data_IF_140665890724
#
_entry.id   IF_140665890724
#
_cell.length_a   1.000
_cell.length_b   1.000
_cell.length_c   1.000
_cell.angle_alpha   90.00
_cell.angle_beta   90.00
_cell.angle_gamma   90.00
#
_symmetry.space_group_name_H-M   'P 1'
#
loop_
_entity.id
_entity.type
_entity.pdbx_description
1 polymer ?
#
# COMPACT_ATOMS: atom_id res chain seq x y z
N UNK A 1 25.20 26.15 27.23
CA UNK A 1 23.95 27.11 27.74
C UNK A 1 22.85 25.70 27.85
N UNK A 2 23.12 24.69 29.23
CA UNK A 2 22.49 24.09 29.85
C UNK A 2 21.32 24.48 30.96
N UNK A 3 20.04 24.70 30.79
CA UNK A 3 18.83 24.55 31.66
C UNK A 3 17.82 25.12 31.12
N UNK A 4 16.79 24.25 30.57
CA UNK A 4 15.25 24.16 31.20
C UNK A 4 14.91 22.91 30.31
N UNK A 5 14.97 21.77 30.97
CA UNK A 5 13.91 20.54 31.00
C UNK A 5 13.73 20.47 32.87
N UNK A 6 13.19 20.91 32.70
CA UNK A 6 12.21 20.28 33.97
C UNK A 6 10.86 21.13 34.25
N UNK A 7 9.57 20.00 34.41
CA UNK A 7 8.53 20.63 35.01
C UNK A 7 7.38 20.50 33.69
N UNK A 8 6.53 19.36 33.11
CA UNK A 8 5.19 19.46 33.81
C UNK A 8 4.65 17.78 33.57
N UNK A 9 5.12 16.68 34.23
CA UNK A 9 4.51 15.69 34.42
C UNK A 9 3.70 15.35 35.22
N UNK A 10 2.23 15.70 35.57
CA UNK A 10 1.69 15.46 36.40
C UNK A 10 0.26 16.19 35.73
N UNK A 11 -0.60 15.16 35.25
CA UNK A 11 -2.31 14.83 34.86
C UNK A 11 -2.86 14.22 34.25
N UNK A 12 -2.56 12.82 34.53
CA UNK A 12 -3.20 11.56 35.14
C UNK A 12 -3.98 11.04 35.94
N UNK A 13 -5.15 11.34 36.42
CA UNK A 13 -5.76 11.05 37.03
C UNK A 13 -7.14 11.66 37.40
N UNK A 14 -8.37 12.15 36.64
CA UNK A 14 -9.69 12.09 37.01
C UNK A 14 -10.24 12.24 36.47
N UNK A 15 -11.49 10.85 36.66
CA UNK A 15 -12.54 11.02 35.39
C UNK A 15 -12.33 9.76 34.87
N UNK A 16 -12.69 8.28 35.30
CA UNK A 16 -13.17 7.69 35.04
C UNK A 16 -14.72 7.38 36.40
N UNK A 17 -15.84 7.50 35.35
CA UNK A 17 -17.32 7.29 36.25
C UNK A 17 -18.35 8.23 35.56
N UNK A 18 -19.02 7.17 34.60
CA UNK A 18 -20.47 7.02 34.51
C UNK A 18 -20.54 6.85 33.17
N UNK A 19 -21.01 5.28 33.46
CA UNK A 19 -22.14 4.50 33.78
C UNK A 19 -22.66 4.66 32.47
N UNK A 20 -22.60 3.16 31.62
CA UNK A 20 -23.73 2.27 30.69
C UNK A 20 -24.86 2.29 31.54
N UNK A 21 -26.12 2.85 31.05
CA UNK A 21 -27.55 2.67 30.79
C UNK A 21 -27.89 3.70 29.43
N UNK A 22 -28.58 2.71 28.71
CA UNK A 22 -29.80 2.91 27.59
C UNK A 22 -28.82 2.24 26.38
N UNK A 23 -29.44 0.76 26.25
CA UNK A 23 -30.30 0.13 25.79
C UNK A 23 -31.32 0.25 25.67
N UNK A 24 -31.76 -0.17 24.21
CA UNK A 24 -33.76 -0.58 23.93
C UNK A 24 -34.43 0.88 22.98
N UNK A 25 -34.58 0.07 21.67
CA UNK A 25 -36.06 0.46 21.13
C UNK A 25 -35.43 1.47 19.65
N UNK A 26 -34.44 0.68 18.93
CA UNK A 26 -35.76 0.34 18.15
C UNK A 26 -35.50 -1.08 17.03
N UNK A 27 -36.44 -2.07 17.10
CA UNK A 27 -36.53 -3.16 16.49
C UNK A 27 -37.04 -2.65 14.81
N UNK A 28 -36.27 -3.10 14.00
CA UNK A 28 -37.02 -3.13 12.54
C UNK A 28 -35.96 -2.66 11.22
N UNK A 29 -35.60 -3.73 10.60
CA UNK A 29 -36.30 -4.46 9.92
C UNK A 29 -35.10 -5.37 9.35
N UNK A 30 -34.96 -6.76 9.25
CA UNK A 30 -33.55 -7.59 8.53
C UNK A 30 -33.67 -7.46 7.41
N UNK A 31 -32.38 -7.28 7.00
CA UNK A 31 -31.88 -7.73 5.43
C UNK A 31 -31.08 -9.20 6.02
N UNK A 32 -31.08 -10.08 6.33
CA UNK A 32 -30.00 -11.33 6.46
C UNK A 32 -29.74 -11.44 4.43
N UNK A 33 -28.10 -11.09 4.72
CA UNK A 33 -28.11 -11.73 3.04
C UNK A 33 -28.09 -13.33 3.27
N UNK A 34 -28.67 -14.15 2.63
CA UNK A 34 -28.47 -15.60 1.97
C UNK A 34 -27.03 -16.29 2.58
N UNK A 35 -27.12 -16.68 3.50
CA UNK A 35 -25.65 -17.74 3.72
C UNK A 35 -25.94 -18.83 2.39
N UNK A 36 -25.35 -18.46 1.29
CA UNK A 36 -24.79 -19.09 -0.13
C UNK A 36 -23.75 -20.32 0.84
N UNK A 37 -24.09 -20.83 0.74
CA UNK A 37 -23.28 -22.19 0.79
C UNK A 37 -22.25 -22.29 -0.43
N UNK A 38 -20.56 -22.56 0.30
CA UNK A 38 -19.52 -22.17 -0.99
C UNK A 38 -19.65 -23.55 -1.68
N UNK A 39 -20.59 -23.96 -2.59
CA UNK A 39 -20.14 -25.34 -3.16
C UNK A 39 -18.57 -25.88 -3.52
N UNK A 40 -18.00 -26.93 -3.53
CA UNK A 40 -17.13 -27.58 -3.56
C UNK A 40 -16.48 -27.86 -4.78
N UNK A 41 -15.33 -27.01 -5.17
CA UNK A 41 -14.71 -26.57 -6.36
C UNK A 41 -14.90 -24.54 -6.77
N UNK A 42 -14.95 -24.07 -5.88
CA UNK A 42 -14.91 -22.51 -6.36
C UNK A 42 -13.63 -21.35 -5.76
N UNK A 43 -13.26 -21.34 -7.00
CA UNK A 43 -11.94 -20.17 -6.96
C UNK A 43 -12.47 -18.89 -6.47
N UNK A 44 -11.73 -17.73 -5.98
CA UNK A 44 -11.87 -15.99 -5.27
C UNK A 44 -11.21 -15.67 -5.76
N UNK A 45 -10.85 -14.46 -6.51
CA UNK A 45 -11.60 -14.49 -7.80
C UNK A 45 -11.92 -15.79 -8.36
N UNK A 46 -13.00 -15.91 -9.41
CA UNK A 46 -12.62 -17.32 -10.58
C UNK A 46 -12.15 -16.88 -11.19
N UNK A 47 -10.63 -17.40 -11.34
CA UNK A 47 -9.31 -17.27 -12.48
C UNK A 47 -8.14 -17.95 -11.92
N UNK A 48 -7.79 -18.65 -12.63
CA UNK A 48 -6.38 -19.76 -12.62
C UNK A 48 -5.40 -19.02 -11.40
N UNK A 49 -4.46 -19.14 -10.97
CA UNK A 49 -3.23 -18.52 -9.96
C UNK A 49 -2.41 -17.96 -10.64
N UNK A 50 -1.87 -17.84 -11.67
CA UNK A 50 -0.84 -17.13 -12.59
C UNK A 50 -1.05 -15.82 -12.67
N UNK A 51 -2.53 -15.67 -13.01
CA UNK A 51 -3.41 -14.64 -13.59
C UNK A 51 -2.67 -13.04 -12.46
N UNK A 52 -2.96 -12.12 -13.25
CA UNK A 52 -2.72 -10.63 -12.56
C UNK A 52 -3.48 -10.28 -11.65
N UNK A 53 -4.92 -10.96 -11.72
CA UNK A 53 -5.78 -10.84 -11.15
C UNK A 53 -6.02 -11.75 -9.42
N UNK A 54 -5.22 -12.12 -9.25
CA UNK A 54 -4.88 -13.62 -8.59
C UNK A 54 -3.60 -12.97 -7.67
N UNK A 55 -2.82 -14.61 -7.06
CA UNK A 55 -1.49 -13.80 -6.45
C UNK A 55 -0.52 -13.88 -7.76
N UNK A 56 -0.71 -13.39 -8.95
CA UNK A 56 0.29 -13.08 -10.10
C UNK A 56 1.54 -14.56 -10.17
N UNK A 57 2.30 -14.53 -11.30
CA UNK A 57 3.30 -14.96 -11.73
C UNK A 57 4.57 -15.91 -10.51
N UNK A 58 4.59 -16.96 -10.42
CA UNK A 58 5.65 -17.91 -9.79
C UNK A 58 7.07 -16.50 -10.53
N UNK A 59 7.91 -16.39 -9.26
CA UNK A 59 9.16 -15.27 -9.48
C UNK A 59 10.22 -16.39 -9.75
N UNK A 60 9.95 -17.61 -9.42
CA UNK A 60 11.11 -18.69 -9.36
C UNK A 60 11.62 -19.38 -7.86
N UNK A 61 11.78 -20.61 -7.74
CA UNK A 61 11.59 -21.32 -5.71
C UNK A 61 13.17 -20.86 -5.46
N UNK A 62 12.94 -20.63 -4.67
CA UNK A 62 13.54 -20.13 -3.36
C UNK A 62 14.23 -21.65 -2.14
N UNK A 63 15.54 -21.42 -2.54
CA UNK A 63 16.04 -22.86 -2.10
C UNK A 63 16.59 -22.11 -0.63
N UNK A 64 16.43 -22.67 0.07
CA UNK A 64 17.54 -22.57 1.48
C UNK A 64 18.93 -21.93 1.37
N UNK A 65 19.20 -21.04 2.16
CA UNK A 65 20.89 -20.31 2.14
C UNK A 65 20.87 -19.18 0.67
N UNK A 66 20.02 -19.32 -0.06
CA UNK A 66 19.81 -18.44 -1.11
C UNK A 66 19.63 -16.99 -0.96
N UNK A 67 20.23 -16.02 -1.60
CA UNK A 67 20.02 -14.30 -1.80
C UNK A 67 18.53 -14.23 -1.41
N UNK A 68 17.13 -14.84 -1.97
CA UNK A 68 15.77 -14.95 -1.63
C UNK A 68 15.71 -15.92 -0.43
N UNK A 69 16.32 -16.58 0.00
CA UNK A 69 15.91 -17.17 1.66
C UNK A 69 15.83 -15.85 2.40
N UNK A 70 16.73 -14.83 2.35
CA UNK A 70 16.34 -13.70 3.22
C UNK A 70 14.92 -13.03 3.51
N UNK A 71 14.48 -13.09 2.48
CA UNK A 71 13.46 -12.64 2.31
C UNK A 71 11.99 -13.53 2.98
N UNK A 72 12.25 -14.56 3.53
CA UNK A 72 11.23 -15.14 3.99
C UNK A 72 11.46 -14.91 5.56
N UNK A 73 10.09 -14.41 6.26
CA UNK A 73 10.08 -14.35 7.63
C UNK A 73 9.79 -15.14 8.55
N UNK A 74 10.22 -15.97 9.20
CA UNK A 74 9.50 -17.34 10.22
C UNK A 74 8.24 -16.21 11.33
N UNK A 75 6.89 -17.10 10.80
CA UNK A 75 5.65 -16.66 12.04
C UNK A 75 5.62 -17.61 12.99
N UNK A 76 5.98 -17.28 14.55
CA UNK A 76 5.62 -17.94 15.57
C UNK A 76 4.69 -17.03 15.84
N UNK A 77 3.62 -16.88 15.55
CA UNK A 77 2.08 -16.63 15.78
C UNK A 77 1.81 -17.69 17.01
N UNK A 78 0.94 -17.78 18.22
CA UNK A 78 1.16 -18.52 18.80
C UNK A 78 -0.62 -18.63 18.80
N UNK A 79 -1.05 -18.17 17.87
CA UNK A 79 -2.42 -18.34 17.95
C UNK A 79 -2.92 -19.20 16.50
N UNK A 80 -1.71 -19.57 15.99
CA UNK A 80 -1.46 -20.69 14.50
C UNK A 80 -0.36 -21.83 14.97
N UNK A 81 -1.62 -22.98 14.34
CA UNK A 81 -0.58 -24.41 14.77
C UNK A 81 -0.06 -24.94 13.59
N UNK A 82 1.39 -25.18 13.87
CA UNK A 82 1.75 -25.30 12.41
C UNK A 82 2.33 -26.99 12.77
N UNK A 83 2.25 -27.44 11.56
CA UNK A 83 2.13 -29.08 11.35
C UNK A 83 3.44 -29.19 11.22
N UNK A 84 4.81 -28.75 10.48
CA UNK A 84 5.63 -29.17 11.26
C UNK A 84 6.15 -30.56 10.48
N UNK A 85 5.77 -31.62 9.27
CA UNK A 85 6.16 -32.88 9.67
C UNK A 85 7.61 -32.91 9.38
N UNK A 86 8.41 -32.12 8.55
CA UNK A 86 9.66 -32.25 8.38
C UNK A 86 10.84 -32.07 9.27
N UNK A 87 9.78 -31.46 10.85
CA UNK A 87 10.51 -30.95 11.62
C UNK A 87 11.87 -29.83 11.10
N UNK A 88 11.69 -29.11 10.12
CA UNK A 88 12.95 -28.05 9.76
C UNK A 88 12.14 -26.23 9.70
N UNK A 89 11.04 -26.68 10.32
CA UNK A 89 10.32 -25.28 10.56
C UNK A 89 9.93 -24.59 8.87
N UNK A 90 10.08 -25.06 8.33
CA UNK A 90 9.51 -25.05 6.50
C UNK A 90 8.35 -24.24 6.75
N UNK A 91 7.61 -24.77 7.61
CA UNK A 91 6.38 -24.31 7.22
C UNK A 91 5.64 -22.97 7.83
N UNK A 92 6.71 -22.67 8.65
CA UNK A 92 6.80 -21.15 9.19
C UNK A 92 7.33 -20.10 8.69
N UNK A 93 7.83 -20.38 7.55
CA UNK A 93 8.57 -19.01 6.62
C UNK A 93 7.74 -19.28 5.71
N UNK A 94 7.79 -17.80 5.59
CA UNK A 94 6.94 -17.16 4.51
C UNK A 94 7.00 -15.78 4.09
N UNK A 95 6.62 -15.66 3.12
CA UNK A 95 7.17 -13.39 2.52
C UNK A 95 6.03 -13.17 3.49
N UNK A 96 6.46 -11.49 4.04
CA UNK A 96 5.60 -10.73 5.05
C UNK A 96 4.63 -10.38 4.87
N UNK A 97 3.61 -10.37 3.62
CA UNK A 97 2.56 -10.35 2.90
C UNK A 97 1.54 -11.31 3.57
N UNK A 98 2.26 -12.39 3.19
CA UNK A 98 1.83 -13.69 3.25
C UNK A 98 1.35 -14.31 5.22
N UNK A 99 2.44 -13.96 5.95
CA UNK A 99 2.46 -13.46 7.45
C UNK A 99 1.64 -12.69 8.01
N UNK A 100 1.25 -11.39 7.48
CA UNK A 100 -0.07 -10.06 7.90
C UNK A 100 -1.37 -10.95 7.63
N UNK A 101 -1.50 -11.46 6.57
CA UNK A 101 -3.09 -12.08 6.19
C UNK A 101 -3.34 -13.39 6.55
N UNK A 102 -1.90 -14.44 6.74
CA UNK A 102 -2.21 -15.57 8.04
C UNK A 102 -2.59 -14.92 9.53
N UNK A 103 -2.02 -13.76 9.71
CA UNK A 103 -2.51 -13.75 10.83
C UNK A 103 -3.85 -12.60 10.86
N UNK A 104 -4.28 -12.38 9.85
CA UNK A 104 -5.47 -11.24 10.26
C UNK A 104 -6.07 -12.61 9.76
N UNK A 105 -5.83 -13.79 9.40
CA UNK A 105 -7.22 -15.13 9.02
C UNK A 105 -7.07 -16.21 10.67
N UNK A 106 -6.39 -15.57 11.63
CA UNK A 106 -6.21 -16.27 12.48
C UNK A 106 -7.03 -15.83 13.55
N UNK A 107 -6.98 -14.46 13.74
CA UNK A 107 -8.09 -13.69 14.27
C UNK A 107 -9.49 -14.20 14.31
N UNK A 108 -9.80 -14.34 13.06
CA UNK A 108 -11.09 -14.47 12.40
C UNK A 108 -11.44 -15.77 12.80
N UNK A 109 -10.79 -16.73 12.21
CA UNK A 109 -11.09 -18.41 12.70
C UNK A 109 -11.34 -17.89 14.25
N UNK A 110 -10.74 -17.45 15.42
CA UNK A 110 -10.73 -17.78 16.69
C UNK A 110 -12.08 -16.88 17.36
N UNK A 111 -12.32 -16.04 16.59
CA UNK A 111 -13.87 -15.31 16.70
C UNK A 111 -14.54 -16.00 16.03
N UNK A 112 -14.79 -16.90 14.76
CA UNK A 112 -15.56 -17.00 14.39
C UNK A 112 -16.05 -18.75 15.03
N UNK A 113 -14.73 -19.21 15.50
CA UNK A 113 -15.12 -20.49 16.00
C UNK A 113 -14.43 -20.36 17.42
N UNK A 114 -14.85 -20.31 18.81
CA UNK A 114 -14.31 -19.94 20.09
C UNK A 114 -13.81 -21.27 20.29
N UNK A 115 -12.12 -21.51 20.71
CA UNK A 115 -11.29 -22.61 21.51
C UNK A 115 -10.62 -23.42 19.90
N UNK A 116 -10.88 -22.88 18.42
CA UNK A 116 -10.60 -23.02 17.24
C UNK A 116 -9.95 -22.07 17.08
N UNK A 117 -8.51 -22.68 16.61
CA UNK A 117 -7.25 -21.92 15.85
C UNK A 117 -7.47 -22.30 14.77
N UNK A 118 -6.53 -21.48 14.42
CA UNK A 118 -5.83 -21.42 12.62
C UNK A 118 -4.93 -22.69 12.62
N UNK A 119 -4.37 -23.76 11.90
CA UNK A 119 -3.61 -24.43 11.60
C UNK A 119 -2.95 -24.76 10.19
N UNK A 120 -2.10 -24.55 9.63
CA UNK A 120 -1.19 -24.70 8.56
C UNK A 120 -0.67 -25.97 8.48
N UNK A 121 -0.60 -26.54 7.57
CA UNK A 121 -0.29 -27.74 6.93
C UNK A 121 0.68 -28.29 6.36
N UNK A 122 1.14 -27.01 5.22
CA UNK A 122 1.70 -26.73 4.27
C UNK A 122 2.21 -25.18 4.13
N UNK A 123 3.36 -24.68 4.16
CA UNK A 123 3.84 -23.22 4.25
C UNK A 123 4.93 -23.27 2.94
N UNK A 124 6.25 -23.15 3.15
CA UNK A 124 7.73 -23.10 2.44
C UNK A 124 7.93 -24.13 1.60
N UNK A 125 7.89 -24.74 0.99
CA UNK A 125 8.13 -26.29 0.54
C UNK A 125 9.83 -26.53 0.15
N UNK A 126 11.11 -27.17 0.73
CA UNK A 126 11.85 -27.57 0.13
C UNK A 126 12.09 -28.49 -0.75
N UNK A 127 11.46 -29.63 -0.62
CA UNK A 127 11.29 -30.96 -1.13
C UNK A 127 10.62 -31.13 -2.42
N UNK A 128 10.30 -30.27 -3.01
CA UNK A 128 9.33 -30.43 -4.56
C UNK A 128 8.36 -31.09 -4.70
N UNK A 129 6.89 -31.12 -3.12
CA UNK A 129 6.04 -31.73 -3.65
C UNK A 129 4.90 -31.53 -4.07
N UNK A 130 5.07 -30.01 -4.26
CA UNK A 130 4.28 -29.36 -5.57
C UNK A 130 4.46 -28.96 -7.05
N UNK A 131 3.44 -28.70 -8.15
CA UNK A 131 4.17 -28.54 -9.49
C UNK A 131 5.20 -27.66 -9.74
N UNK A 132 5.67 -27.45 -10.58
CA UNK A 132 7.10 -26.55 -11.08
C UNK A 132 6.66 -25.34 -10.89
N UNK A 133 5.05 -24.34 -10.93
CA UNK A 133 4.95 -23.05 -10.76
C UNK A 133 4.10 -22.73 -10.07
N UNK A 134 4.74 -23.81 -8.46
CA UNK A 134 3.85 -23.42 -7.15
C UNK A 134 4.44 -22.53 -6.32
N UNK A 135 3.29 -21.73 -5.75
CA UNK A 135 4.17 -19.83 -5.13
C UNK A 135 4.47 -20.74 -3.51
N UNK A 136 4.02 -22.13 -3.39
CA UNK A 136 4.88 -22.88 -2.09
C UNK A 136 6.53 -22.48 -1.88
N UNK A 137 7.10 -22.29 -3.49
CA UNK A 137 8.64 -22.94 -3.44
C UNK A 137 8.89 -21.49 -3.15
N UNK A 138 8.06 -20.37 -3.01
CA UNK A 138 8.25 -18.97 -2.78
C UNK A 138 8.07 -18.09 -1.66
N UNK A 139 6.98 -19.14 -0.48
CA UNK A 139 6.47 -18.55 1.08
C UNK A 139 5.78 -17.78 0.42
N UNK A 140 4.86 -18.04 -0.39
CA UNK A 140 4.04 -17.08 -0.91
C UNK A 140 2.62 -17.74 -0.99
N UNK A 141 2.28 -19.15 -0.30
CA UNK A 141 1.23 -20.14 -0.52
C UNK A 141 1.48 -20.61 1.26
N UNK A 142 0.09 -21.06 1.19
CA UNK A 142 -0.12 -22.07 2.40
C UNK A 142 -1.09 -22.75 2.39
N UNK A 143 -1.28 -23.88 2.90
CA UNK A 143 -2.57 -24.90 3.48
C UNK A 143 -2.77 -24.88 4.33
N UNK A 144 -4.04 -24.53 4.66
CA UNK A 144 -5.13 -24.10 5.80
C UNK A 144 -5.98 -25.20 6.39
N UNK A 145 -6.01 -25.11 7.53
CA UNK A 145 -7.02 -26.32 8.20
C UNK A 145 -6.94 -25.64 9.50
N UNK A 146 -8.54 -26.11 10.31
CA UNK A 146 -9.31 -25.47 11.34
C UNK A 146 -8.30 -26.94 12.55
N UNK A 147 -7.94 -26.38 13.79
CA UNK A 147 -6.75 -27.14 14.67
C UNK A 147 -7.83 -28.73 14.94
N UNK A 148 -8.99 -28.61 15.38
CA UNK A 148 -9.97 -29.44 15.20
C UNK A 148 -9.91 -30.62 14.44
N UNK A 149 -9.65 -29.98 12.83
CA UNK A 149 -9.69 -30.52 11.84
C UNK A 149 -10.70 -31.06 11.50
N UNK A 150 -12.15 -30.45 11.58
CA UNK A 150 -13.56 -30.79 11.24
C UNK A 150 -13.63 -29.90 9.73
N UNK A 151 -13.49 -30.68 8.51
CA UNK A 151 -13.58 -30.79 7.31
C UNK A 151 -14.80 -29.80 7.14
N UNK A 152 -16.06 -29.53 7.68
CA UNK A 152 -17.20 -28.69 7.67
C UNK A 152 -17.13 -27.43 7.57
N UNK A 153 -16.04 -27.32 8.40
CA UNK A 153 -15.53 -25.62 8.58
C UNK A 153 -14.79 -25.07 7.34
N UNK A 154 -14.33 -26.39 6.55
CA UNK A 154 -13.22 -25.62 5.80
C UNK A 154 -13.66 -24.65 4.76
N UNK A 155 -15.49 -24.70 4.07
CA UNK A 155 -16.10 -23.82 3.31
C UNK A 155 -16.32 -22.80 3.38
N UNK A 156 -16.40 -22.88 5.06
CA UNK A 156 -16.33 -21.17 5.77
C UNK A 156 -14.55 -20.76 6.19
N UNK A 157 -14.20 -21.30 6.27
CA UNK A 157 -12.49 -21.08 6.32
C UNK A 157 -12.38 -20.96 5.30
N UNK A 158 -12.23 -20.87 3.93
CA UNK A 158 -11.98 -20.36 2.52
C UNK A 158 -12.77 -18.89 2.29
N UNK A 159 -14.05 -18.57 2.97
CA UNK A 159 -14.99 -17.79 2.77
C UNK A 159 -14.05 -16.16 3.79
N UNK A 160 -13.38 -16.88 5.14
CA UNK A 160 -13.21 -16.30 5.78
C UNK A 160 -11.42 -16.18 5.62
N UNK A 161 -10.72 -16.23 4.47
CA UNK A 161 -9.63 -16.61 3.91
C UNK A 161 -9.19 -15.37 3.20
N UNK A 162 -10.56 -15.72 2.40
CA UNK A 162 -10.97 -13.89 1.23
C UNK A 162 -11.31 -12.63 2.04
N UNK A 163 -12.23 -12.74 2.76
CA UNK A 163 -12.26 -11.79 3.96
C UNK A 163 -10.58 -11.14 5.01
N UNK A 164 -9.75 -11.93 5.14
CA UNK A 164 -8.71 -12.05 5.55
C UNK A 164 -7.80 -11.03 4.39
N UNK A 165 -8.51 -11.10 3.15
CA UNK A 165 -7.59 -10.32 2.47
C UNK A 165 -6.26 -11.35 1.41
N UNK A 166 -6.50 -12.50 1.53
CA UNK A 166 -5.48 -13.31 0.51
C UNK A 166 -5.82 -13.00 -0.71
N UNK A 167 -4.63 -13.15 -1.72
CA UNK A 167 -5.47 -12.73 -3.34
C UNK A 167 -5.94 -13.58 -3.94
N UNK A 168 -5.56 -15.11 -3.31
CA UNK A 168 -6.31 -16.19 -4.06
C UNK A 168 -6.45 -17.34 -3.01
N UNK A 169 -7.83 -17.79 -3.12
CA UNK A 169 -8.19 -18.95 -2.13
C UNK A 169 -9.14 -19.65 -3.09
N UNK A 170 -8.31 -21.33 -2.89
CA UNK A 170 -8.97 -22.47 -3.34
C UNK A 170 -9.23 -23.17 -2.49
N UNK A 171 -10.57 -23.48 -2.86
CA UNK A 171 -10.67 -24.79 -1.88
C UNK A 171 -10.20 -26.58 -2.91
N UNK A 172 -8.96 -26.17 -2.85
CA UNK A 172 -8.38 -27.18 -3.57
C UNK A 172 -9.12 -28.97 -3.22
N UNK A 173 -9.42 -29.08 -1.95
CA UNK A 173 -8.96 -30.21 -1.37
C UNK A 173 -10.28 -30.52 -0.25
N UNK A 174 -10.80 -31.69 -0.12
CA UNK A 174 -11.43 -31.79 0.59
C UNK A 174 -10.34 -31.89 2.15
N UNK A 175 -9.14 -31.98 2.07
CA UNK A 175 -8.05 -32.11 3.35
C UNK A 175 -7.91 -30.41 4.02
N UNK A 176 -7.91 -29.71 2.52
CA UNK A 176 -7.43 -28.19 3.27
C UNK A 176 -7.92 -27.10 1.99
N UNK A 177 -7.75 -25.32 2.58
CA UNK A 177 -7.77 -24.65 1.95
C UNK A 177 -6.49 -24.33 1.44
N UNK A 178 -6.07 -24.24 -0.07
CA UNK A 178 -5.26 -23.48 -0.09
C UNK A 178 -5.11 -22.10 -0.17
N UNK A 179 -4.55 -21.51 -0.18
CA UNK A 179 -4.32 -19.42 0.14
C UNK A 179 -2.71 -19.01 -0.47
N UNK A 180 -3.08 -18.19 -1.66
CA UNK A 180 -1.68 -17.51 -1.97
C UNK A 180 -1.95 -16.09 -1.97
N UNK A 181 -0.81 -15.27 -1.75
CA UNK A 181 -0.54 -13.83 -2.15
C UNK A 181 0.41 -13.39 -2.93
N UNK A 182 -0.07 -12.17 -3.50
CA UNK A 182 1.10 -11.46 -4.47
C UNK A 182 2.60 -11.32 -3.90
N UNK A 183 3.58 -11.42 -4.75
CA UNK A 183 5.22 -11.06 -4.17
C UNK A 183 5.13 -10.13 -3.81
N UNK A 184 5.77 -10.42 -2.95
CA UNK A 184 6.46 -8.38 -2.11
C UNK A 184 7.56 -7.40 -3.17
N UNK A 185 7.61 -8.08 -4.33
CA UNK A 185 8.70 -7.55 -4.96
C UNK A 185 7.92 -6.95 -5.90
N UNK A 186 6.23 -7.39 -6.67
CA UNK A 186 5.02 -7.35 -7.09
C UNK A 186 4.26 -5.94 -6.30
N UNK A 187 4.40 -6.28 -4.79
CA UNK A 187 3.81 -4.48 -4.19
C UNK A 187 5.08 -3.37 -4.14
N UNK A 188 6.21 -4.24 -3.47
CA UNK A 188 7.20 -2.92 -3.01
C UNK A 188 7.60 -1.87 -4.69
N UNK A 189 7.66 -2.86 -5.89
CA UNK A 189 8.40 -2.44 -7.00
C UNK A 189 6.72 -1.83 -7.38
N UNK A 190 5.43 -2.01 -7.58
CA UNK A 190 4.41 -1.68 -7.52
C UNK A 190 3.78 -0.26 -7.12
N UNK A 191 4.53 0.03 -5.75
CA UNK A 191 3.47 0.65 -4.96
C UNK A 191 4.32 2.09 -4.24
N UNK A 192 5.56 2.05 -4.83
CA UNK A 192 6.11 3.11 -4.75
C UNK A 192 5.20 4.33 -5.07
N UNK A 193 5.22 5.39 -5.09
CA UNK A 193 4.89 6.64 -5.32
C UNK A 193 4.87 7.51 -6.70
N UNK A 194 3.94 6.76 -7.62
CA UNK A 194 3.63 7.31 -8.99
C UNK A 194 2.69 7.39 -9.64
N UNK A 195 3.09 7.97 -11.02
CA UNK A 195 1.72 8.74 -11.66
C UNK A 195 1.75 7.34 -13.04
N UNK A 196 0.34 7.10 -13.71
CA UNK A 196 0.42 6.72 -15.35
C UNK A 196 1.13 6.99 -15.90
N UNK A 197 1.58 6.28 -17.05
CA UNK A 197 2.20 7.51 -18.45
C UNK A 197 1.39 7.79 -18.76
N UNK A 198 -0.25 7.99 -19.29
CA UNK A 198 -0.72 8.78 -19.67
C UNK A 198 -1.60 9.79 -18.62
N UNK A 199 -1.06 9.93 -17.79
CA UNK A 199 -1.41 11.17 -16.98
C UNK A 199 -0.73 12.38 -17.20
N UNK A 200 -1.14 13.23 -17.16
CA UNK A 200 -1.03 14.98 -17.73
C UNK A 200 -0.46 15.60 -16.82
N UNK A 201 0.43 16.63 -17.19
CA UNK A 201 1.14 17.76 -16.40
C UNK A 201 1.36 18.93 -17.20
N UNK A 202 1.18 20.26 -16.85
CA UNK A 202 0.91 21.50 -17.73
C UNK A 202 2.07 22.27 -17.66
N UNK A 203 2.90 22.34 -18.69
CA UNK A 203 4.34 23.21 -18.49
C UNK A 203 4.39 25.00 -18.85
N UNK A 204 5.01 25.41 -18.67
CA UNK A 204 5.26 26.95 -18.67
C UNK A 204 4.55 27.68 -19.51
N UNK A 205 4.54 27.40 -20.62
CA UNK A 205 3.91 27.77 -22.08
C UNK A 205 2.56 27.25 -22.06
N UNK A 206 2.10 26.63 -20.79
CA UNK A 206 0.42 26.40 -20.91
C UNK A 206 -0.05 24.78 -21.95
N UNK A 207 0.76 24.46 -22.47
CA UNK A 207 1.07 23.53 -22.77
C UNK A 207 1.02 21.87 -21.97
N UNK A 208 -0.15 20.84 -22.44
CA UNK A 208 -0.01 19.82 -21.64
C UNK A 208 0.87 18.15 -22.73
N UNK A 209 2.39 18.20 -21.56
CA UNK A 209 2.29 16.57 -22.13
C UNK A 209 2.15 15.59 -21.40
N UNK A 210 2.28 14.57 -21.95
CA UNK A 210 2.25 13.36 -20.94
C UNK A 210 3.09 13.24 -20.04
N UNK A 211 2.97 12.27 -18.98
CA UNK A 211 3.98 11.87 -17.78
C UNK A 211 4.93 11.12 -18.43
N UNK A 212 4.69 9.96 -19.31
CA UNK A 212 5.59 9.09 -20.31
C UNK A 212 6.45 9.65 -20.92
N UNK A 213 6.20 10.95 -21.41
CA UNK A 213 6.98 12.13 -22.08
C UNK A 213 7.87 13.46 -21.88
N UNK A 214 7.42 13.56 -20.07
CA UNK A 214 7.92 14.42 -18.96
C UNK A 214 9.92 13.69 -19.30
N UNK A 215 10.53 14.98 -19.24
CA UNK A 215 12.12 14.71 -19.09
C UNK A 215 12.13 15.92 -18.44
N UNK A 216 13.66 15.31 -17.63
CA UNK A 216 14.54 16.49 -16.86
C UNK A 216 14.42 17.83 -17.35
N UNK A 217 14.89 18.80 -16.83
CA UNK A 217 14.47 20.15 -17.48
C UNK A 217 12.94 20.81 -17.36
N UNK A 218 12.49 20.11 -18.24
CA UNK A 218 11.06 20.31 -18.62
C UNK A 218 10.21 21.14 -16.99
N UNK A 219 10.08 22.72 -16.79
CA UNK A 219 9.34 23.39 -16.00
C UNK A 219 7.67 23.41 -16.34
N UNK A 220 7.18 22.58 -14.69
CA UNK A 220 6.12 22.07 -14.86
C UNK A 220 5.41 22.85 -13.78
N UNK A 221 3.86 22.72 -13.81
CA UNK A 221 3.05 23.44 -12.80
C UNK A 221 3.36 22.23 -11.76
N UNK A 222 3.44 23.24 -10.42
CA UNK A 222 3.39 22.64 -9.29
C UNK A 222 2.43 23.55 -8.22
N UNK A 223 2.25 23.23 -7.06
CA UNK A 223 2.21 24.15 -5.78
C UNK A 223 2.89 24.24 -4.89
N UNK A 224 2.75 25.67 -4.45
CA UNK A 224 4.11 26.10 -3.42
C UNK A 224 2.71 27.35 -2.46
N UNK A 225 2.93 26.48 -0.96
CA UNK A 225 2.00 26.93 -0.28
C UNK A 225 0.24 27.50 -0.41
N UNK A 226 0.31 26.46 -1.39
CA UNK A 226 -1.52 27.16 -2.06
C UNK A 226 -1.64 27.68 -3.59
N UNK A 227 -1.15 28.07 -3.73
CA UNK A 227 -0.32 28.78 -4.58
C UNK A 227 0.00 28.29 -5.93
N UNK A 228 -0.24 28.25 -7.24
CA UNK A 228 0.22 27.63 -8.00
C UNK A 228 1.74 28.18 -8.59
N UNK A 229 2.71 27.44 -8.80
CA UNK A 229 4.10 27.95 -9.77
C UNK A 229 4.62 26.93 -10.62
N UNK A 230 5.69 27.22 -11.37
CA UNK A 230 6.30 26.79 -12.42
C UNK A 230 7.51 25.88 -12.09
N UNK A 231 7.80 24.95 -11.41
CA UNK A 231 8.90 23.69 -11.20
C UNK A 231 9.67 23.19 -12.06
N UNK A 232 10.97 23.90 -12.26
CA UNK A 232 11.89 22.04 -12.71
C UNK A 232 11.32 20.89 -12.22
N UNK A 233 11.24 20.52 -13.36
CA UNK A 233 11.91 18.43 -12.94
C UNK A 233 13.19 18.20 -13.19
N UNK A 234 13.98 18.01 -12.09
CA UNK A 234 15.23 17.38 -11.78
C UNK A 234 15.70 16.33 -12.28
N UNK A 235 14.49 15.16 -11.71
CA UNK A 235 15.02 14.14 -12.30
C UNK A 235 13.86 12.96 -12.04
N UNK A 236 13.90 11.61 -11.99
CA UNK A 236 12.55 10.75 -11.88
C UNK A 236 13.40 9.98 -10.45
N UNK A 237 12.32 9.76 -9.25
CA UNK A 237 12.38 9.06 -8.13
C UNK A 237 12.46 7.60 -8.34
N UNK A 238 11.54 7.46 -9.51
CA UNK A 238 11.29 5.98 -10.38
C UNK A 238 10.72 5.93 -11.46
N UNK A 239 11.33 5.32 -12.53
CA UNK A 239 10.84 5.73 -13.80
C UNK A 239 10.83 3.89 -14.29
N UNK A 240 9.00 3.76 -14.99
CA UNK A 240 8.86 2.15 -15.13
C UNK A 240 8.08 2.12 -16.33
N UNK A 241 7.93 2.49 -17.78
CA UNK A 241 7.45 2.70 -18.63
C UNK A 241 6.51 1.67 -19.04
N UNK A 242 7.04 0.53 -19.50
CA UNK A 242 6.23 -0.76 -19.78
C UNK A 242 5.49 -1.50 -18.56
N UNK A 243 5.31 -1.16 -17.44
CA UNK A 243 5.17 -2.51 -16.48
C UNK A 243 3.16 -2.03 -16.35
N UNK A 244 2.42 -3.05 -15.90
CA UNK A 244 1.00 -2.59 -15.86
C UNK A 244 1.32 -2.63 -14.30
N UNK A 245 0.41 -1.35 -14.01
CA UNK A 245 0.22 -1.18 -12.35
C UNK A 245 -1.40 -0.43 -11.75
N UNK A 246 -0.99 -1.10 -10.97
CA UNK A 246 -2.64 -0.58 -9.76
C UNK A 246 -2.59 1.32 -9.24
N UNK A 247 -3.44 1.80 -10.13
CA UNK A 247 -3.81 3.03 -9.52
C UNK A 247 -5.07 3.56 -9.04
N UNK A 248 -5.23 4.16 -7.77
CA UNK A 248 -6.22 4.94 -7.23
C UNK A 248 -6.78 6.03 -7.80
N UNK A 249 -7.73 5.75 -8.37
CA UNK A 249 -8.52 6.92 -9.13
C UNK A 249 -9.83 8.03 -8.38
N UNK A 250 -8.73 9.09 -8.29
CA UNK A 250 -9.85 10.00 -7.67
C UNK A 250 -10.75 11.30 -8.27
N UNK A 251 -11.94 11.17 -8.40
CA UNK A 251 -12.65 11.83 -8.88
C UNK A 251 -13.55 12.77 -8.16
N UNK A 252 -12.93 14.23 -8.92
CA UNK A 252 -13.34 15.54 -7.99
C UNK A 252 -14.41 16.13 -8.45
N UNK A 253 -15.60 17.01 -7.85
CA UNK A 253 -16.41 17.68 -8.05
C UNK A 253 -16.30 18.65 -9.25
N UNK A 254 -15.03 19.50 -9.34
CA UNK A 254 -14.74 20.55 -9.98
C UNK A 254 -14.65 19.97 -11.28
N UNK A 255 -14.43 18.65 -11.59
CA UNK A 255 -14.35 17.90 -13.17
C UNK A 255 -13.12 16.87 -13.14
N UNK A 256 -11.82 17.44 -12.72
CA UNK A 256 -10.32 16.42 -12.39
C UNK A 256 -10.79 15.36 -11.94
N UNK A 257 -10.12 14.60 -12.46
CA UNK A 257 -9.33 13.00 -12.17
C UNK A 257 -7.81 12.67 -12.12
N UNK A 258 -7.65 12.27 -10.88
CA UNK A 258 -6.47 11.93 -11.08
C UNK A 258 -5.85 10.93 -10.38
N UNK A 259 -5.30 9.72 -11.12
CA UNK A 259 -4.59 8.21 -10.89
C UNK A 259 -3.28 8.68 -10.61
N UNK A 260 -2.75 7.74 -9.17
CA UNK A 260 -1.39 7.41 -8.18
C UNK A 260 -1.64 6.06 -7.89
N UNK A 261 -0.19 5.52 -7.41
CA UNK A 261 -0.17 4.68 -6.74
C UNK A 261 -0.84 4.25 -5.14
N UNK A 262 -0.94 3.67 -4.24
CA UNK A 262 -1.70 3.73 -2.90
C UNK A 262 -0.86 4.80 -2.22
N UNK A 263 0.46 4.87 -2.22
CA UNK A 263 1.39 4.92 -1.27
C UNK A 263 1.96 6.48 -1.64
N UNK A 264 1.67 7.30 -2.63
CA UNK A 264 1.50 8.34 -2.94
C UNK A 264 0.55 9.45 -2.48
N UNK A 265 1.86 10.32 -2.03
CA UNK A 265 1.09 11.35 -1.35
C UNK A 265 0.46 12.30 -1.69
N UNK A 266 -0.45 12.64 -1.37
CA UNK A 266 -1.66 14.06 -1.93
C UNK A 266 -1.99 14.97 -0.80
N UNK A 267 -2.08 16.21 -0.87
CA UNK A 267 -2.91 16.62 0.05
C UNK A 267 -4.66 16.81 0.30
N UNK A 268 -5.06 16.95 1.20
CA UNK A 268 -6.38 16.32 2.02
C UNK A 268 -6.75 17.51 2.93
N UNK A 269 -7.88 17.76 2.87
CA UNK A 269 -8.44 18.71 4.18
C UNK A 269 -8.77 17.68 5.10
N UNK A 270 -8.47 18.17 6.83
CA UNK A 270 -8.85 17.11 7.56
C UNK A 270 -10.40 17.00 7.75
N UNK A 271 -11.44 17.27 6.98
CA UNK A 271 -12.74 17.32 7.40
C UNK A 271 -14.25 18.90 7.07
N UNK A 272 -14.63 18.81 6.63
CA UNK A 272 -15.22 20.27 6.65
C UNK A 272 -14.68 21.29 5.61
N UNK A 273 -14.45 21.06 4.38
CA UNK A 273 -13.91 21.89 3.47
C UNK A 273 -15.20 22.29 2.72
N UNK A 274 -15.42 23.42 1.96
CA UNK A 274 -15.88 23.99 0.98
C UNK A 274 -15.26 24.08 -0.18
N UNK A 275 -16.57 23.46 -1.39
CA UNK A 275 -16.13 23.42 -2.71
C UNK A 275 -15.36 25.05 -3.48
N UNK A 276 -14.67 25.11 -4.26
CA UNK A 276 -13.86 25.98 -4.64
C UNK A 276 -13.25 26.88 -3.47
N UNK A 277 -13.26 26.86 -2.44
CA UNK A 277 -12.64 27.57 -1.48
C UNK A 277 -11.15 27.73 -1.30
N UNK A 278 -10.55 29.26 -1.43
CA UNK A 278 -9.05 29.29 -1.58
C UNK A 278 -8.50 28.23 -0.55
N UNK A 279 -7.36 27.69 -0.38
CA UNK A 279 -6.85 26.98 0.71
C UNK A 279 -6.08 27.96 1.80
N UNK A 280 -6.77 27.70 2.43
CA UNK A 280 -5.87 28.37 3.92
C UNK A 280 -4.30 27.73 4.21
N UNK A 281 -3.69 28.51 4.09
CA UNK A 281 -2.21 28.32 4.53
C UNK A 281 -2.01 27.02 6.00
N UNK A 282 -1.67 26.29 5.53
CA UNK A 282 -1.25 25.22 6.58
C UNK A 282 -2.71 23.88 6.76
N UNK A 283 -3.35 24.94 6.48
CA UNK A 283 -5.11 23.31 6.71
C UNK A 283 -4.75 22.18 6.15
N UNK A 284 -3.64 21.81 4.94
CA UNK A 284 -3.77 20.93 4.41
C UNK A 284 -2.86 19.81 4.74
N UNK A 285 -3.19 18.91 5.06
CA UNK A 285 -1.90 17.34 5.55
C UNK A 285 -1.88 16.91 4.61
N UNK A 286 -0.54 15.85 4.66
CA UNK A 286 -0.39 15.39 3.37
C UNK A 286 -0.96 13.57 4.10
N UNK A 287 -1.61 12.63 3.01
CA UNK A 287 -2.34 11.46 3.16
C UNK A 287 -1.79 10.74 2.12
N UNK A 288 -1.92 9.60 2.23
CA UNK A 288 -1.55 8.33 1.46
C UNK A 288 -3.10 8.22 0.30
N UNK A 289 -2.71 8.10 -0.73
CA UNK A 289 -4.05 8.00 -1.95
C UNK A 289 -4.87 6.79 -1.11
N UNK A 290 -4.36 5.47 -0.93
CA UNK A 290 -4.89 4.43 -0.33
C UNK A 290 -5.73 5.26 0.91
N UNK A 291 -5.07 5.84 1.97
CA UNK A 291 -6.05 6.73 3.19
C UNK A 291 -7.09 7.33 2.89
N UNK A 292 -7.21 8.29 1.44
CA UNK A 292 -8.26 8.95 0.61
C UNK A 292 -9.70 8.65 0.98
N UNK A 293 -10.63 9.16 1.09
CA UNK A 293 -12.13 8.83 1.24
C UNK A 293 -12.90 9.70 0.68
N UNK A 294 -14.13 9.41 -0.01
CA UNK A 294 -14.94 10.31 -0.90
C UNK A 294 -15.55 11.46 0.50
N UNK A 295 -15.71 12.76 0.48
CA UNK A 295 -16.10 14.03 1.17
C UNK A 295 -14.74 14.54 1.69
N UNK A 296 -13.34 14.14 1.29
CA UNK A 296 -12.65 14.99 1.91
C UNK A 296 -12.21 16.14 0.36
N UNK A 297 -11.30 16.92 0.75
CA UNK A 297 -11.15 17.72 -0.40
C UNK A 297 -9.58 17.85 -1.14
N UNK A 298 -9.04 18.04 -2.06
CA UNK A 298 -7.99 18.33 -2.81
C UNK A 298 -7.85 19.61 -3.64
N UNK A 299 -6.41 20.24 -3.84
CA UNK A 299 -6.00 21.78 -3.84
C UNK A 299 -6.46 20.62 -5.93
N UNK A 300 -7.36 21.72 -6.53
CA UNK A 300 -7.38 21.75 -7.77
C UNK A 300 -6.79 22.82 -8.58
N UNK A 301 -6.44 23.01 -9.64
CA UNK A 301 -5.82 24.50 -10.50
C UNK A 301 -7.04 24.41 -11.32
N UNK A 302 -8.00 25.01 -11.31
CA UNK A 302 -8.07 25.06 -12.27
C UNK A 302 -8.85 26.52 -12.44
N UNK A 303 -8.58 27.09 -13.91
CA UNK A 303 -8.50 28.39 -14.60
C UNK A 303 -7.31 29.33 -14.28
N UNK A 304 -6.25 28.59 -14.17
CA UNK A 304 -5.26 29.33 -13.66
C UNK A 304 -5.13 30.02 -12.09
N UNK A 305 -6.00 29.38 -11.35
CA UNK A 305 -6.21 29.34 -9.72
C UNK A 305 -6.32 28.22 -8.85
N UNK A 306 -5.81 28.47 -7.94
CA UNK A 306 -5.45 26.72 -7.19
C UNK A 306 -7.04 27.04 -6.14
N UNK A 307 -8.14 25.86 -6.02
CA UNK A 307 -9.02 26.02 -5.06
C UNK A 307 -9.00 24.46 -4.65
N UNK A 308 -10.08 24.68 -3.38
CA UNK A 308 -10.16 23.54 -2.48
C UNK A 308 -11.85 22.63 -3.61
N UNK A 309 -11.19 21.23 -3.71
CA UNK A 309 -12.80 20.39 -5.06
C UNK A 309 -12.55 19.17 -3.85
N UNK A 310 -13.80 18.83 -3.59
CA UNK A 310 -14.29 17.60 -3.01
C UNK A 310 -14.28 16.52 -3.63
N UNK A 311 -13.93 15.31 -2.90
CA UNK A 311 -13.52 13.76 -3.84
C UNK A 311 -15.26 12.80 -3.88
N UNK A 312 -15.48 13.08 -4.82
CA UNK A 312 -17.14 12.66 -4.63
C UNK A 312 -16.61 11.12 -5.28
N UNK A 313 -15.65 10.28 -5.77
CA UNK A 313 -15.48 8.83 -5.88
C UNK A 313 -13.94 8.31 -5.81
N UNK A 314 -13.76 7.15 -5.35
CA UNK A 314 -12.42 6.88 -5.30
C UNK A 314 -12.67 5.21 -5.60
N UNK A 315 -11.96 5.05 -6.84
CA UNK A 315 -11.33 3.72 -7.59
C UNK A 315 -10.74 2.92 -8.00
N UNK A 316 -10.34 2.19 -7.58
CA UNK A 316 -8.86 1.31 -8.54
C UNK A 316 -9.12 0.57 -10.14
N UNK A 317 -7.76 1.39 -10.73
CA UNK A 317 -8.01 1.04 -12.36
C UNK A 317 -6.20 0.86 -12.73
N UNK A 318 -6.59 -0.04 -13.35
CA UNK A 318 -4.45 -0.66 -13.59
C UNK A 318 -4.49 0.46 -15.23
N UNK A 319 -3.30 1.06 -14.97
CA UNK A 319 -2.81 1.34 -16.39
C UNK A 319 -1.28 1.37 -16.42
N UNK A 320 -0.80 1.37 -17.61
CA UNK A 320 0.90 1.62 -18.05
C UNK A 320 1.42 2.41 -17.43
N UNK A 321 2.73 1.76 -16.85
CA UNK A 321 4.21 3.05 -16.84
C UNK A 321 3.52 3.49 -15.13
N UNK A 322 5.01 3.56 -14.92
CA UNK A 322 5.11 4.32 -13.49
C UNK A 322 5.66 5.54 -13.30
N UNK A 323 5.83 6.70 -13.00
CA UNK A 323 6.70 7.41 -13.12
C UNK A 323 6.86 8.82 -11.78
N UNK A 324 7.56 8.63 -11.52
CA UNK A 324 7.74 9.51 -10.08
C UNK A 324 8.76 10.80 -10.34
N UNK A 325 8.25 11.67 -10.97
CA UNK A 325 9.03 12.61 -11.40
C UNK A 325 9.41 13.63 -9.94
N UNK A 326 10.77 14.23 -9.68
CA UNK A 326 11.35 15.20 -8.44
C UNK A 326 11.32 16.51 -8.99
N UNK A 327 10.48 17.66 -8.65
CA UNK A 327 10.22 18.78 -8.76
C UNK A 327 11.13 19.59 -7.92
N UNK A 328 12.11 20.86 -8.02
CA UNK A 328 12.61 21.31 -7.36
C UNK A 328 11.80 21.79 -5.90
N UNK A 329 10.54 22.24 -6.55
CA UNK A 329 9.68 22.10 -5.24
C UNK A 329 8.81 21.60 -4.29
N UNK A 330 9.31 20.09 -4.86
CA UNK A 330 9.02 18.99 -4.43
C UNK A 330 7.27 18.71 -4.43
N UNK A 331 6.68 19.53 -5.67
CA UNK A 331 4.85 19.38 -5.47
C UNK A 331 4.81 19.26 -6.89
N UNK A 332 3.79 18.81 -7.64
CA UNK A 332 3.15 18.79 -9.05
C UNK A 332 1.79 19.06 -8.74
N UNK A 333 1.30 19.27 -9.72
CA UNK A 333 0.11 19.35 -10.79
C UNK A 333 -0.18 18.11 -11.75
N UNK A 334 -1.06 17.23 -11.47
CA UNK A 334 -1.15 16.18 -12.30
C UNK A 334 -2.89 16.14 -12.42
N UNK A 335 -3.12 15.99 -13.71
CA UNK A 335 -4.68 15.86 -14.72
C UNK A 335 -5.53 17.11 -13.80
N UNK A 336 -4.70 18.46 -13.10
CA UNK A 336 -5.38 19.27 -12.59
C UNK A 336 -5.58 19.06 -11.24
N UNK A 337 -4.94 18.39 -10.10
CA UNK A 337 -5.44 17.98 -9.33
C UNK A 337 -3.52 18.03 -8.40
N UNK A 338 -3.48 18.61 -6.98
CA UNK A 338 -2.33 19.10 -6.44
C UNK A 338 -1.67 17.33 -5.59
N UNK A 339 -0.20 17.37 -6.38
CA UNK A 339 0.23 15.63 -5.48
C UNK A 339 1.71 16.16 -5.19
N UNK A 340 1.83 15.63 -4.24
CA UNK A 340 3.62 15.43 -3.30
C UNK A 340 4.47 14.69 -4.50
N UNK A 341 6.01 15.46 -4.82
CA UNK A 341 6.53 14.17 -5.42
C UNK A 341 7.20 13.42 -4.56
N UNK A 342 6.42 12.80 -3.36
CA UNK A 342 7.20 11.92 -2.74
C UNK A 342 5.95 10.79 -2.25
N UNK A 343 6.61 10.08 -1.57
CA UNK A 343 5.90 8.27 -1.38
C UNK A 343 6.34 7.87 0.05
N UNK A 344 5.94 6.81 0.36
CA UNK A 344 6.40 5.62 1.58
C UNK A 344 6.55 6.20 2.86
N UNK A 345 6.73 7.72 2.70
CA UNK A 345 7.20 8.43 4.28
C UNK A 345 5.86 9.24 4.58
N UNK A 346 5.19 9.30 5.40
CA UNK A 346 3.95 9.92 5.89
C UNK A 346 3.98 11.65 5.98
N UNK A 347 5.22 11.75 5.68
CA UNK A 347 5.26 13.14 5.93
C UNK A 347 6.05 13.92 4.63
N UNK A 348 5.36 14.63 3.89
CA UNK A 348 5.66 15.57 2.75
C UNK A 348 6.82 16.56 2.93
N UNK A 349 7.00 17.26 4.27
CA UNK A 349 7.88 17.63 5.43
C UNK A 349 9.18 17.51 5.60
N UNK A 350 9.39 15.75 6.02
CA UNK A 350 9.76 15.23 6.45
C UNK A 350 10.91 14.66 4.79
N UNK A 351 10.46 13.64 3.68
CA UNK A 351 10.65 13.63 2.19
C UNK A 351 11.67 14.71 2.20
N UNK A 352 10.82 15.99 1.74
CA UNK A 352 11.44 17.06 1.42
C UNK A 352 12.42 17.32 1.76
N UNK A 353 12.78 16.79 2.91
CA UNK A 353 13.89 17.59 3.71
C UNK A 353 15.36 16.22 3.80
N UNK A 354 14.59 14.83 3.73
CA UNK A 354 15.81 14.18 3.15
C UNK A 354 16.01 14.45 1.63
N UNK A 355 15.44 14.63 0.50
CA UNK A 355 15.74 15.06 -0.70
C UNK A 355 16.54 16.03 -0.46
N UNK A 356 16.77 17.08 0.25
CA UNK A 356 17.31 18.02 0.12
C UNK A 356 18.99 18.58 -0.47
N UNK A 357 19.56 16.97 -0.02
CA UNK A 357 21.15 17.17 -0.58
C UNK A 357 20.95 16.64 -2.05
N UNK A 358 20.13 16.09 -2.58
CA UNK A 358 20.25 15.48 -3.54
C UNK A 358 19.39 16.95 -4.37
N UNK A 359 18.69 17.76 -4.06
CA UNK A 359 18.36 19.19 -4.39
C UNK A 359 19.38 19.97 -5.11
N UNK A 360 20.23 20.19 -3.63
CA UNK A 360 21.41 20.98 -3.64
C UNK A 360 22.38 20.45 -4.72
N UNK A 361 22.68 19.20 -5.07
CA UNK A 361 23.29 18.55 -5.76
C UNK A 361 23.35 19.18 -7.20
N UNK A 362 22.25 19.00 -7.71
CA UNK A 362 21.19 19.34 -9.03
C UNK A 362 21.29 21.18 -8.95
N UNK A 363 21.19 21.85 -8.11
CA UNK A 363 21.16 23.11 -8.34
C UNK A 363 22.95 23.37 -8.61
N UNK A 364 23.79 23.02 -8.07
CA UNK A 364 25.15 22.96 -7.80
C UNK A 364 25.78 22.58 -9.23
N UNK A 365 25.61 21.28 -9.63
CA UNK A 365 25.52 20.58 -10.88
C UNK A 365 25.22 20.79 -12.06
N UNK A 366 24.01 20.56 -12.08
CA UNK A 366 22.68 21.11 -12.78
C UNK A 366 22.33 19.58 -13.40
N UNK A 367 22.78 18.65 -12.53
CA UNK A 367 22.26 17.32 -12.94
C UNK A 367 22.44 16.65 -11.43
N UNK A 368 21.30 15.82 -11.44
CA UNK A 368 20.91 14.87 -10.60
C UNK A 368 21.05 13.71 -10.76
N UNK A 369 22.07 13.41 -11.81
CA UNK A 369 22.56 12.01 -12.24
C UNK A 369 21.74 11.67 -13.34
N UNK A 370 22.10 10.87 -14.15
CA UNK A 370 21.77 10.24 -15.06
C UNK A 370 21.13 8.89 -14.65
N UNK A 371 19.57 9.09 -14.45
CA UNK A 371 18.98 7.76 -13.64
C UNK A 371 17.99 7.20 -15.06
N UNK A 372 18.49 5.63 -15.51
CA UNK A 372 17.50 5.07 -16.07
C UNK A 372 15.71 4.52 -15.54
N UNK A 373 15.34 3.42 -16.37
CA UNK A 373 14.69 2.96 -15.93
C UNK A 373 14.63 2.01 -14.10
N UNK A 374 13.79 2.21 -13.39
CA UNK A 374 13.66 1.65 -12.13
C UNK A 374 13.92 2.65 -10.89
N UNK A 375 13.93 2.31 -9.92
CA UNK A 375 14.26 3.14 -8.65
C UNK A 375 15.80 3.89 -8.37
N UNK A 376 15.55 5.08 -8.44
CA UNK A 376 16.79 6.50 -8.13
C UNK A 376 17.90 5.44 -6.99
N UNK A 377 18.69 5.38 -7.35
CA UNK A 377 19.79 4.93 -6.29
C UNK A 377 19.83 5.94 -4.74
N UNK A 378 19.59 6.96 -4.89
CA UNK A 378 19.45 7.82 -3.72
C UNK A 378 17.61 7.71 -3.09
N UNK A 379 16.95 7.21 -3.66
CA UNK A 379 16.09 6.98 -3.22
C UNK A 379 16.13 5.08 -2.64
N UNK A 380 16.89 4.67 -2.86
CA UNK A 380 16.98 3.08 -2.41
C UNK A 380 17.76 3.17 -1.38
N UNK A 381 18.82 3.89 -1.05
CA UNK A 381 19.53 4.54 -0.25
C UNK A 381 18.98 5.23 1.22
N UNK A 382 17.95 6.51 0.93
CA UNK A 382 17.05 6.78 1.70
C UNK A 382 15.55 5.29 2.48
N UNK A 383 15.72 4.99 1.51
CA UNK A 383 14.53 3.77 1.44
C UNK A 383 15.27 2.66 2.91
N UNK A 384 16.70 2.63 2.62
CA UNK A 384 17.28 1.45 3.33
C UNK A 384 17.33 2.95 5.06
N UNK A 385 17.70 3.92 5.02
CA UNK A 385 17.96 4.82 6.16
C UNK A 385 17.24 5.18 6.86
N UNK A 386 15.78 4.82 6.04
CA UNK A 386 14.36 5.28 6.93
C UNK A 386 13.69 4.55 7.21
N UNK A 387 14.13 3.09 6.73
CA UNK A 387 13.95 1.76 7.46
C UNK A 387 14.89 1.48 9.33
N UNK A 388 15.84 1.87 9.15
CA UNK A 388 16.96 1.97 10.63
C UNK A 388 16.51 2.88 11.43
N UNK A 389 16.09 3.71 11.13
CA UNK A 389 16.18 5.10 11.51
C UNK A 389 14.74 5.68 12.34
N UNK A 390 13.32 5.81 11.43
CA UNK A 390 12.03 6.23 11.41
C UNK A 390 11.61 4.77 12.10
N UNK A 391 10.70 5.53 12.82
CA UNK A 391 9.43 4.52 13.58
C UNK A 391 8.45 4.10 12.53
N UNK A 392 8.02 2.80 13.08
CA UNK A 392 7.43 1.96 11.87
C UNK A 392 6.71 2.64 11.35
N UNK A 393 5.52 3.34 12.18
CA UNK A 393 4.20 4.31 12.43
C UNK A 393 4.35 5.21 10.67
N UNK A 394 5.77 5.41 10.77
CA UNK A 394 6.11 7.01 9.98
C UNK A 394 6.18 6.26 8.18
N UNK A 395 6.45 5.30 8.17
CA UNK A 395 6.44 4.41 6.84
C UNK A 395 4.93 3.90 6.67
N UNK A 396 5.01 3.98 5.04
CA UNK A 396 3.74 3.08 4.44
C UNK A 396 3.80 1.82 4.99
N UNK A 397 3.23 0.72 5.52
CA UNK A 397 2.81 -0.52 5.60
C UNK A 397 3.83 -1.46 4.21
N UNK A 398 3.52 -0.93 3.10
CA UNK A 398 3.97 -1.17 2.13
C UNK A 398 5.09 -0.95 1.63
N UNK A 399 5.73 -0.25 2.19
CA UNK A 399 7.29 0.62 2.42
C UNK A 399 8.03 -0.10 3.43
N UNK A 400 7.41 -0.91 4.03
CA UNK A 400 8.54 -1.50 5.46
C UNK A 400 8.88 -2.49 4.82
N UNK A 401 8.36 -3.38 3.71
CA UNK A 401 8.14 -4.51 3.45
C UNK A 401 9.47 -4.96 2.53
N UNK A 402 10.31 -4.10 1.90
CA UNK A 402 12.02 -4.14 1.48
C UNK A 402 12.82 -4.36 2.32
N UNK A 403 12.98 -5.94 2.58
CA UNK A 403 14.35 -6.71 2.98
C UNK A 403 15.36 -6.23 4.48
N UNK A 404 15.37 -7.59 4.63
CA UNK A 404 16.09 -8.15 5.53
C UNK A 404 17.66 -7.99 3.88
N UNK A 405 17.88 -7.23 3.98
CA UNK A 405 19.47 -7.30 2.85
C UNK A 405 20.83 -7.30 3.12
#
# INVERSE_FOLDING_TARGET
MFRFLCRFQTFLCSENQNASQSAASLLGSGCSEPNTAVQVKRFLPDRFPPTLGASGKAEGKISRGSERFKELSPNYNPDIIFKDEENTGADRLMTQRCKDKLNSLAISVMNFWPGVRLRVTEGWDEDGHHSSSSLHYEGRAVDVTTSDRDRHKYATLARLAVEAGFDWVHYESRAHVHCSVKSDHSMAAKEGGCFPGNASVTLEGGARKSMSALRPGDRILASANGGLVFSEVMTFLDRDPDTPRLFVSLRTTAGPQLALTAAHLLFVSGRNCSEGAVPATGRLRAAYAGAVRPGQCVLVAVGGVARLSRIVGVSVTTNRGAFAPLTQQGTIIVDGVAASCYAAVDSHRLAHLAFAPLRLLHCWTGSAGCHGNGLHWYSRILLWLGRAVLDPGRLHPLSVALGDM
#
